data_IF_066949519129
#
_entry.id   IF_066949519129
#
_cell.length_a   1.000
_cell.length_b   1.000
_cell.length_c   1.000
_cell.angle_alpha   90.00
_cell.angle_beta   90.00
_cell.angle_gamma   90.00
#
_symmetry.space_group_name_H-M   'P 1'
#
loop_
_entity.id
_entity.type
_entity.pdbx_description
1 polymer ?
#
# COMPACT_ATOMS: atom_id res chain seq x y z
N UNK A 1 29.24 18.47 24.59
CA UNK A 1 27.93 17.09 24.42
C UNK A 1 26.78 16.91 24.47
N UNK A 2 26.20 18.18 24.71
CA UNK A 2 24.51 18.64 24.92
C UNK A 2 24.21 18.79 24.07
N UNK A 3 24.73 19.81 23.19
CA UNK A 3 23.76 20.18 21.94
C UNK A 3 23.99 19.18 20.86
N UNK A 4 25.42 18.23 20.44
CA UNK A 4 25.15 16.83 20.02
C UNK A 4 24.72 15.94 20.31
N UNK A 5 24.36 15.68 21.62
CA UNK A 5 22.74 15.21 21.96
C UNK A 5 21.34 15.37 21.29
N UNK A 6 21.26 16.62 20.81
CA UNK A 6 20.09 17.23 21.00
C UNK A 6 19.73 17.08 19.50
N UNK A 7 21.41 17.59 18.22
CA UNK A 7 21.35 17.30 16.95
C UNK A 7 20.89 15.29 16.76
N UNK A 8 21.67 14.46 17.79
CA UNK A 8 21.47 12.98 17.45
C UNK A 8 19.83 12.81 17.25
N UNK A 9 19.28 13.74 18.71
CA UNK A 9 17.87 13.30 18.86
C UNK A 9 16.76 14.03 18.20
N UNK A 10 17.10 15.13 17.32
CA UNK A 10 16.35 15.59 15.83
C UNK A 10 16.34 14.43 14.70
N UNK A 11 17.15 14.34 14.56
CA UNK A 11 17.49 13.12 13.19
C UNK A 11 17.24 12.05 13.33
N UNK A 12 17.00 11.13 14.67
CA UNK A 12 16.55 9.93 15.07
C UNK A 12 14.85 10.00 15.11
N UNK A 13 14.27 11.32 15.22
CA UNK A 13 12.85 11.73 15.27
C UNK A 13 12.64 12.19 13.53
N UNK A 14 13.53 12.34 13.10
CA UNK A 14 13.22 12.76 11.28
C UNK A 14 12.87 11.30 10.74
N UNK A 15 13.60 10.62 11.62
CA UNK A 15 13.63 8.95 10.65
C UNK A 15 12.74 8.71 10.81
N UNK A 16 11.80 8.74 11.96
CA UNK A 16 10.59 8.05 12.66
C UNK A 16 9.12 8.89 11.90
N UNK A 17 9.12 9.64 11.23
CA UNK A 17 8.17 10.59 10.22
C UNK A 17 8.05 9.99 9.00
N UNK A 18 8.53 8.90 8.23
CA UNK A 18 8.92 8.23 6.81
C UNK A 18 8.14 7.02 6.73
N UNK A 19 7.63 6.76 7.82
CA UNK A 19 7.32 5.44 8.59
C UNK A 19 5.83 5.06 8.01
N UNK A 20 5.32 6.03 7.65
CA UNK A 20 3.33 5.92 8.38
C UNK A 20 2.40 6.13 6.86
N UNK A 21 2.77 5.23 6.33
CA UNK A 21 1.88 4.73 5.18
C UNK A 21 0.75 4.29 5.46
N UNK A 22 -0.51 4.90 5.35
CA UNK A 22 -1.62 3.98 6.42
C UNK A 22 -2.30 2.75 5.55
N UNK A 23 -3.15 2.17 6.39
CA UNK A 23 -3.49 0.85 5.75
C UNK A 23 -4.21 1.17 4.17
N UNK A 24 -5.38 2.38 4.65
CA UNK A 24 -5.77 2.38 3.47
C UNK A 24 -5.09 3.17 2.27
N UNK A 25 -3.69 3.45 2.12
CA UNK A 25 -3.13 3.85 1.56
C UNK A 25 -2.18 2.63 0.78
N UNK A 26 -2.36 1.45 1.54
CA UNK A 26 -1.72 0.50 1.12
C UNK A 26 -2.48 -0.50 0.15
N UNK A 27 -3.73 -0.44 0.92
CA UNK A 27 -5.09 -0.97 0.00
C UNK A 27 -5.24 -0.47 -1.39
N UNK A 28 -5.21 1.02 -1.35
CA UNK A 28 -5.30 1.62 -2.43
C UNK A 28 -4.47 1.67 -3.85
N UNK A 29 -3.06 1.70 -3.41
CA UNK A 29 -2.25 1.11 -3.81
C UNK A 29 -2.49 -0.13 -4.73
N UNK A 30 -2.48 -1.47 -3.52
CA UNK A 30 -2.83 -2.13 -4.96
C UNK A 30 -4.08 -2.36 -5.32
N UNK A 31 -5.52 -1.76 -5.36
CA UNK A 31 -6.25 -1.34 -6.29
C UNK A 31 -5.85 -0.97 -7.67
N UNK A 32 -5.31 0.41 -7.66
CA UNK A 32 -4.42 0.98 -8.62
C UNK A 32 -4.10 0.05 -9.40
N UNK A 33 -2.63 -1.01 -8.56
CA UNK A 33 -1.80 -1.92 -9.44
C UNK A 33 -2.99 -2.84 -10.17
N UNK A 34 -3.77 -3.37 -9.83
CA UNK A 34 -4.89 -4.01 -9.92
C UNK A 34 -5.51 -3.41 -11.15
N UNK A 35 -6.00 -2.50 -11.11
CA UNK A 35 -6.99 -1.64 -12.57
C UNK A 35 -5.84 -1.37 -13.49
N UNK A 36 -4.16 -0.87 -13.35
CA UNK A 36 -3.40 -0.90 -14.45
C UNK A 36 -2.92 -2.51 -15.20
N UNK A 37 -2.96 -3.40 -14.41
CA UNK A 37 -2.98 -4.83 -14.85
C UNK A 37 -4.31 -5.41 -15.82
N UNK A 38 -5.36 -5.06 -15.21
CA UNK A 38 -6.48 -5.21 -16.05
C UNK A 38 -6.63 -4.34 -17.26
N UNK A 39 -6.41 -2.83 -17.29
CA UNK A 39 -6.21 -2.49 -18.64
C UNK A 39 -4.78 -2.81 -19.65
N UNK A 40 -3.41 -3.35 -18.78
CA UNK A 40 -2.66 -4.33 -19.61
C UNK A 40 -2.96 -5.49 -20.62
N UNK A 41 -4.03 -5.77 -19.87
CA UNK A 41 -4.44 -7.21 -20.26
C UNK A 41 -3.73 -8.60 -19.44
N UNK A 42 -3.00 -7.86 -18.20
CA UNK A 42 -2.28 -9.05 -17.41
C UNK A 42 -2.87 -9.05 -15.77
N UNK A 43 -3.96 -9.88 -16.46
CA UNK A 43 -4.96 -10.58 -15.54
C UNK A 43 -4.45 -10.99 -14.49
N UNK A 44 -3.29 -11.97 -14.71
CA UNK A 44 -2.32 -12.75 -13.77
C UNK A 44 -1.70 -11.78 -12.44
N UNK A 45 -1.30 -10.79 -13.09
CA UNK A 45 -0.74 -9.58 -11.95
C UNK A 45 -2.04 -9.13 -11.54
N UNK A 46 -3.02 -8.67 -12.01
CA UNK A 46 -3.97 -8.17 -11.78
C UNK A 46 -4.40 -8.65 -9.88
N UNK A 47 -5.12 -10.05 -10.54
CA UNK A 47 -5.38 -11.04 -9.17
C UNK A 47 -4.46 -10.42 -8.37
N UNK A 48 -2.61 -11.35 -8.57
CA UNK A 48 -1.75 -10.92 -7.34
C UNK A 48 -2.18 -9.69 -6.82
N UNK A 49 -2.16 -8.72 -7.32
CA UNK A 49 -2.50 -7.23 -6.50
C UNK A 49 -3.56 -7.53 -5.88
N UNK A 50 -4.70 -7.35 -6.32
CA UNK A 50 -6.09 -7.36 -5.72
C UNK A 50 -6.41 -8.66 -4.74
N UNK A 51 -5.54 -9.94 -4.57
CA UNK A 51 -5.43 -10.84 -3.48
C UNK A 51 -4.76 -10.01 -2.37
N UNK A 52 -3.98 -9.37 -2.72
CA UNK A 52 -2.85 -8.33 -2.10
C UNK A 52 -3.45 -6.94 -1.20
N UNK A 53 -4.56 -6.60 -1.77
CA UNK A 53 -6.02 -5.43 -1.22
C UNK A 53 -6.31 -6.08 -0.44
N UNK A 54 -7.35 -7.37 -0.63
CA UNK A 54 -7.99 -8.36 0.73
C UNK A 54 -7.27 -8.88 1.48
N UNK A 55 -5.95 -9.15 1.09
CA UNK A 55 -5.36 -9.29 2.74
C UNK A 55 -4.96 -8.25 3.24
N UNK A 56 -4.77 -7.05 2.99
CA UNK A 56 -4.56 -5.50 4.10
C UNK A 56 -5.68 -5.39 4.43
N UNK A 57 -6.91 -5.41 3.65
CA UNK A 57 -8.36 -4.88 4.22
C UNK A 57 -9.69 -6.20 3.44
N UNK A 58 -9.36 -7.30 4.36
CA UNK A 58 -10.45 -8.22 3.88
C UNK A 58 -12.43 -8.17 3.98
N UNK A 59 -12.06 -6.77 4.20
CA UNK A 59 -13.46 -5.77 3.83
C UNK A 59 -14.01 -5.03 2.99
N UNK A 60 -12.98 -4.92 1.98
CA UNK A 60 -12.51 -4.01 0.90
C UNK A 60 -13.46 -4.36 -0.42
N UNK A 61 -14.69 -4.17 -0.05
CA UNK A 61 -15.70 -4.44 -1.33
C UNK A 61 -15.13 -4.05 -3.00
N UNK A 62 -14.43 -3.08 -3.23
CA UNK A 62 -13.99 -2.80 -4.28
C UNK A 62 -13.00 -3.56 -4.80
N UNK A 63 -11.88 -4.27 -3.87
CA UNK A 63 -11.27 -5.33 -4.46
C UNK A 63 -12.01 -6.64 -4.58
N UNK A 64 -12.42 -7.57 -4.12
CA UNK A 64 -13.44 -8.44 -4.33
C UNK A 64 -14.47 -8.49 -6.04
N UNK A 65 -14.68 -6.56 -6.34
CA UNK A 65 -16.05 -6.26 -7.16
C UNK A 65 -14.73 -6.42 -8.19
N UNK A 66 -13.70 -5.95 -8.38
CA UNK A 66 -12.67 -5.59 -9.90
C UNK A 66 -12.03 -7.70 -9.60
N UNK A 67 -11.87 -8.26 -8.59
CA UNK A 67 -11.46 -9.81 -8.91
C UNK A 67 -12.83 -10.31 -9.70
N UNK A 68 -14.04 -10.09 -9.59
CA UNK A 68 -15.09 -10.63 -10.14
C UNK A 68 -15.21 -9.81 -11.26
N UNK A 69 -14.56 -8.92 -12.07
CA UNK A 69 -14.54 -8.47 -13.11
C UNK A 69 -13.37 -8.86 -14.19
N UNK A 70 -12.34 -9.87 -13.80
CA UNK A 70 -11.06 -10.26 -13.80
C UNK A 70 -11.14 -11.55 -14.47
N UNK A 71 -12.20 -12.37 -13.63
CA UNK A 71 -12.27 -13.52 -13.85
C UNK A 71 -13.81 -13.66 -15.09
#
# INVERSE_FOLDING_TARGET
MKKIKILFIITLVGILLVGCKSKGARVQEQLDLGSKYMADLDYESAIVALNKAIRLDPKNVDAYKMLAEVY
#
